data_IF_771801429140
#
_entry.id   IF_771801429140
#
_cell.length_a   1.000
_cell.length_b   1.000
_cell.length_c   1.000
_cell.angle_alpha   90.00
_cell.angle_beta   90.00
_cell.angle_gamma   90.00
#
_symmetry.space_group_name_H-M   'P 1'
#
loop_
_entity.id
_entity.type
_entity.pdbx_description
1 polymer ?
#
# COMPACT_ATOMS: atom_id res chain seq x y z
N UNK A 1 2.99 -30.48 1.56
CA UNK A 1 3.26 -29.35 2.03
C UNK A 1 2.24 -28.66 2.93
N UNK A 2 2.50 -28.68 4.15
CA UNK A 2 2.15 -28.54 5.30
C UNK A 2 1.46 -26.83 5.24
N UNK A 3 0.25 -26.76 5.80
CA UNK A 3 -0.23 -25.12 5.53
C UNK A 3 0.43 -24.61 7.08
N UNK A 4 1.59 -24.13 6.68
CA UNK A 4 2.15 -23.34 8.18
C UNK A 4 1.22 -22.62 8.56
N UNK A 5 0.48 -22.42 9.71
CA UNK A 5 -0.78 -21.95 10.25
C UNK A 5 -0.82 -20.80 10.67
N UNK A 6 -0.37 -19.31 9.16
CA UNK A 6 -0.32 -17.83 9.89
C UNK A 6 -1.39 -17.75 10.61
N UNK A 7 -1.35 -16.88 11.93
CA UNK A 7 -2.48 -15.91 12.29
C UNK A 7 -2.17 -14.61 12.13
N UNK A 8 -3.98 -14.45 11.62
CA UNK A 8 -3.82 -13.00 10.84
C UNK A 8 -4.30 -12.06 11.93
N UNK A 9 -3.64 -11.23 11.83
CA UNK A 9 -3.99 -10.17 13.07
C UNK A 9 -4.35 -8.75 12.77
N UNK A 10 -5.41 -7.91 12.88
CA UNK A 10 -6.05 -6.46 12.56
C UNK A 10 -6.03 -6.70 11.05
N UNK A 11 -7.43 -5.66 10.63
CA UNK A 11 -7.26 -5.13 9.02
C UNK A 11 -7.16 -3.49 9.27
N UNK A 12 -6.32 -3.09 8.38
CA UNK A 12 -6.03 -1.50 8.72
C UNK A 12 -6.12 -1.30 7.11
N UNK A 13 -6.86 -0.19 6.55
CA UNK A 13 -7.72 -0.11 5.63
C UNK A 13 -6.60 1.37 4.99
N UNK A 14 -5.92 0.98 4.02
CA UNK A 14 -5.25 1.98 3.26
C UNK A 14 -5.76 2.46 1.68
N UNK A 15 -5.61 3.73 1.31
CA UNK A 15 -6.07 4.55 -0.04
C UNK A 15 -5.21 4.91 -1.10
N UNK A 16 -5.79 3.94 -1.82
CA UNK A 16 -4.79 4.23 -3.43
C UNK A 16 -5.86 5.13 -3.75
N UNK A 17 -4.61 6.21 -4.06
CA UNK A 17 -5.41 7.80 -4.97
C UNK A 17 -4.70 7.82 -6.07
N UNK A 18 -5.61 7.81 -7.27
CA UNK A 18 -5.21 8.91 -8.18
C UNK A 18 -5.13 10.44 -8.55
N UNK A 19 -3.95 10.09 -8.54
CA UNK A 19 -3.65 11.49 -8.32
C UNK A 19 -3.12 12.30 -9.92
N UNK A 20 -4.19 13.41 -9.80
CA UNK A 20 -3.46 14.27 -11.20
C UNK A 20 -3.28 16.04 -11.52
N UNK A 21 -2.31 16.03 -11.98
CA UNK A 21 -1.69 17.26 -12.12
C UNK A 21 -3.34 18.31 -12.38
N UNK A 22 -3.23 19.23 -11.38
CA UNK A 22 -4.38 20.48 -11.56
C UNK A 22 -2.96 21.21 -12.37
N UNK A 23 -3.98 21.73 -13.54
CA UNK A 23 -3.70 22.62 -14.80
C UNK A 23 -3.42 24.39 -13.99
N UNK A 24 -2.52 25.11 -13.60
CA UNK A 24 -2.69 26.29 -13.57
C UNK A 24 -3.99 26.72 -14.07
N UNK A 25 -4.85 28.07 -13.49
CA UNK A 25 -6.57 28.09 -14.30
C UNK A 25 -6.28 28.95 -15.32
N UNK A 26 -5.06 29.30 -15.84
CA UNK A 26 -5.06 30.07 -17.10
C UNK A 26 -4.99 28.62 -18.87
N UNK A 27 -4.72 27.42 -18.78
CA UNK A 27 -5.13 27.18 -19.31
C UNK A 27 -6.68 26.87 -19.43
N UNK A 28 -7.28 28.10 -19.82
CA UNK A 28 -8.53 27.89 -20.15
C UNK A 28 -9.24 27.17 -21.90
N UNK A 29 -8.74 26.09 -21.61
CA UNK A 29 -9.59 25.23 -23.11
C UNK A 29 -10.94 24.85 -22.49
N UNK A 30 -11.82 25.66 -22.62
CA UNK A 30 -12.81 26.19 -22.61
C UNK A 30 -13.53 25.58 -23.66
N UNK A 31 -14.16 24.19 -23.97
CA UNK A 31 -14.72 23.45 -24.70
C UNK A 31 -16.22 23.41 -24.68
N UNK A 32 -16.68 24.31 -26.24
CA UNK A 32 -17.99 24.50 -26.08
C UNK A 32 -18.37 23.56 -26.74
N UNK A 33 -18.55 22.58 -25.82
CA UNK A 33 -19.47 20.96 -26.36
C UNK A 33 -21.12 21.20 -26.43
N UNK A 34 -20.80 21.40 -28.06
CA UNK A 34 -22.19 21.04 -28.45
C UNK A 34 -22.12 19.66 -29.42
N UNK A 35 -23.06 19.27 -28.67
CA UNK A 35 -23.64 17.89 -29.46
C UNK A 35 -22.53 16.96 -30.58
N UNK A 36 -21.25 16.61 -30.15
CA UNK A 36 -20.55 15.84 -30.97
C UNK A 36 -19.43 14.60 -30.17
N UNK A 37 -20.19 13.43 -31.08
CA UNK A 37 -19.72 12.56 -30.68
C UNK A 37 -18.13 12.35 -30.56
N UNK A 38 -17.46 12.70 -29.87
CA UNK A 38 -15.56 12.64 -29.39
C UNK A 38 -15.26 11.38 -29.86
N UNK A 39 -14.75 10.48 -31.29
CA UNK A 39 -14.06 9.51 -31.18
C UNK A 39 -12.13 10.20 -31.07
N UNK A 40 -11.82 10.04 -30.49
CA UNK A 40 -10.01 9.94 -29.79
C UNK A 40 -9.56 8.40 -30.59
N UNK A 41 -8.84 8.90 -31.98
CA UNK A 41 -8.29 7.62 -32.63
C UNK A 41 -6.92 7.84 -31.84
N UNK A 42 -6.75 6.51 -31.27
CA UNK A 42 -5.03 6.57 -30.69
C UNK A 42 -4.75 7.03 -29.90
N UNK A 43 -5.18 7.13 -28.60
CA UNK A 43 -4.46 6.98 -27.75
C UNK A 43 -3.53 6.61 -27.18
N UNK A 44 -1.98 6.68 -27.23
CA UNK A 44 -1.19 5.97 -26.79
C UNK A 44 -1.02 5.84 -25.15
N UNK A 45 -1.28 4.98 -24.63
CA UNK A 45 -0.93 4.80 -23.35
C UNK A 45 0.15 4.44 -22.94
N UNK A 46 1.39 4.92 -22.30
CA UNK A 46 2.44 4.75 -21.32
C UNK A 46 2.28 4.52 -20.36
N UNK A 47 2.87 3.26 -19.57
CA UNK A 47 2.35 3.05 -18.16
C UNK A 47 3.57 2.60 -17.46
N UNK A 48 3.90 3.65 -16.34
CA UNK A 48 5.26 3.31 -15.41
C UNK A 48 4.82 3.00 -14.12
N UNK A 49 5.89 2.09 -13.57
CA UNK A 49 6.09 1.28 -12.58
C UNK A 49 6.69 1.77 -11.99
N UNK A 50 6.89 2.23 -10.07
CA UNK A 50 7.69 2.55 -9.54
C UNK A 50 6.98 3.15 -8.15
N UNK A 51 8.24 3.10 -7.17
CA UNK A 51 7.52 3.70 -5.98
C UNK A 51 6.29 5.20 -5.90
N UNK A 52 5.70 4.78 -5.29
CA UNK A 52 4.77 6.01 -4.70
C UNK A 52 5.55 7.54 -4.69
N UNK A 53 6.34 7.88 -4.07
CA UNK A 53 7.31 9.27 -4.27
C UNK A 53 7.71 9.52 -5.29
N UNK A 54 8.42 8.75 -5.89
CA UNK A 54 8.50 8.77 -7.59
C UNK A 54 7.64 9.28 -9.08
N UNK A 55 6.69 8.35 -8.41
CA UNK A 55 5.42 8.81 -9.45
C UNK A 55 4.46 10.15 -8.81
N UNK A 56 4.83 10.32 -7.36
CA UNK A 56 3.68 11.60 -7.50
C UNK A 56 4.85 12.77 -7.64
N UNK A 57 6.49 12.46 -7.55
CA UNK A 57 7.01 13.51 -8.54
C UNK A 57 6.68 13.88 -10.17
N UNK A 58 6.64 12.83 -10.65
CA UNK A 58 6.53 12.67 -12.35
C UNK A 58 5.24 13.45 -12.72
N UNK A 59 4.09 13.08 -11.33
CA UNK A 59 2.83 13.80 -11.94
C UNK A 59 3.33 15.22 -11.65
N UNK A 60 3.75 15.78 -10.38
CA UNK A 60 4.52 17.01 -9.94
C UNK A 60 4.80 17.71 -11.31
N UNK A 61 5.97 17.09 -11.70
CA UNK A 61 6.89 17.72 -12.76
C UNK A 61 6.09 17.57 -14.37
N UNK A 62 4.58 17.12 -14.29
CA UNK A 62 3.83 17.16 -15.33
C UNK A 62 4.71 15.98 -16.38
N UNK A 63 5.45 15.56 -16.10
CA UNK A 63 6.16 13.69 -16.99
C UNK A 63 5.19 12.70 -17.26
N UNK A 64 3.95 12.62 -15.73
CA UNK A 64 3.23 11.87 -16.09
C UNK A 64 1.67 12.83 -15.63
N UNK A 65 0.64 11.74 -16.54
CA UNK A 65 -0.71 12.93 -16.14
C UNK A 65 -1.33 12.31 -15.48
N UNK A 66 -1.26 11.03 -14.80
CA UNK A 66 -1.39 11.39 -13.40
C UNK A 66 -1.28 9.58 -12.76
N UNK A 67 -1.19 8.94 -11.58
CA UNK A 67 -0.46 8.33 -10.49
C UNK A 67 -1.24 7.62 -9.73
N UNK A 68 -1.64 6.39 -10.02
CA UNK A 68 -1.82 5.27 -8.48
C UNK A 68 -0.67 5.42 -7.43
N UNK A 69 -1.31 6.11 -6.43
CA UNK A 69 -0.26 6.32 -5.03
C UNK A 69 -0.72 5.66 -3.66
N UNK A 70 -0.04 5.80 -3.19
CA UNK A 70 -1.04 5.70 -1.07
C UNK A 70 -1.06 7.16 -0.82
N UNK A 71 -2.32 7.08 -0.36
CA UNK A 71 -2.73 8.21 0.56
C UNK A 71 -2.56 8.08 1.61
N UNK A 72 -3.29 9.35 2.74
CA UNK A 72 -3.66 10.63 2.31
C UNK A 72 -2.60 11.69 1.85
N UNK A 73 -2.69 12.55 0.35
CA UNK A 73 -1.99 13.21 -0.05
C UNK A 73 -2.64 14.84 0.04
N UNK A 74 -2.03 15.69 0.73
CA UNK A 74 -2.59 17.24 0.93
C UNK A 74 -1.48 17.62 0.24
N UNK A 75 -1.83 17.81 -0.72
CA UNK A 75 -0.59 18.90 -1.97
C UNK A 75 -1.46 19.99 -2.54
N UNK A 76 -1.60 21.05 -2.61
CA UNK A 76 -2.71 22.07 -3.30
C UNK A 76 -2.24 21.91 -5.07
N UNK A 77 -1.42 21.57 -5.52
CA UNK A 77 -1.39 21.49 -7.09
C UNK A 77 -1.73 20.25 -7.63
N UNK A 78 -2.35 19.53 -6.82
CA UNK A 78 -2.53 18.15 -6.97
C UNK A 78 -4.18 17.62 -6.33
N UNK A 79 -5.08 16.91 -7.41
CA UNK A 79 -6.31 16.61 -6.78
C UNK A 79 -6.47 14.93 -6.68
N UNK A 80 -6.60 14.16 -5.63
CA UNK A 80 -6.35 13.03 -4.98
C UNK A 80 -7.59 12.30 -5.34
N UNK A 81 -8.14 11.40 -5.90
CA UNK A 81 -9.33 10.66 -6.04
C UNK A 81 -9.30 9.31 -5.74
N UNK A 82 -9.62 9.01 -4.35
CA UNK A 82 -9.81 7.55 -3.91
C UNK A 82 -10.67 6.64 -4.81
N UNK A 83 -9.76 6.09 -5.03
CA UNK A 83 -10.02 4.73 -6.35
C UNK A 83 -10.08 3.36 -5.64
N UNK A 84 -9.21 3.21 -4.66
CA UNK A 84 -9.16 1.32 -4.22
C UNK A 84 -8.85 1.36 -2.82
N UNK A 85 -9.90 0.46 -2.20
CA UNK A 85 -9.47 0.85 -0.44
C UNK A 85 -8.79 -0.93 -0.27
N UNK A 86 -7.50 -0.97 -0.05
CA UNK A 86 -7.09 -1.74 0.28
C UNK A 86 -6.75 -2.17 1.94
N UNK A 87 -6.86 -3.52 2.38
CA UNK A 87 -7.44 -3.74 3.69
C UNK A 87 -5.76 -4.76 3.91
N UNK A 88 -4.84 -4.27 4.58
CA UNK A 88 -3.50 -4.99 5.20
C UNK A 88 -3.69 -5.21 6.32
N UNK A 89 -3.14 -6.98 6.53
CA UNK A 89 -3.31 -7.61 8.04
C UNK A 89 -1.98 -8.04 8.28
N UNK A 90 -1.88 -8.25 9.64
CA UNK A 90 -0.67 -8.45 10.18
C UNK A 90 -0.39 -10.12 10.43
N UNK A 91 0.57 -10.45 9.39
CA UNK A 91 0.95 -12.39 9.95
C UNK A 91 1.76 -12.03 11.04
N UNK A 92 1.43 -13.26 11.99
CA UNK A 92 2.11 -13.53 13.04
C UNK A 92 2.65 -14.89 12.79
N UNK A 93 3.71 -15.24 13.61
CA UNK A 93 3.58 -16.99 13.90
C UNK A 93 2.29 -17.60 14.46
N UNK A 94 2.56 -18.85 14.14
CA UNK A 94 1.33 -19.82 15.31
C UNK A 94 1.68 -19.45 16.27
N UNK A 95 0.14 -19.72 17.19
CA UNK A 95 0.10 -19.30 18.21
C UNK A 95 0.87 -18.03 18.98
N UNK A 96 1.16 -17.17 18.51
CA UNK A 96 0.69 -15.97 19.20
C UNK A 96 -0.84 -15.49 19.15
N UNK A 97 -0.74 -14.66 20.03
CA UNK A 97 -1.92 -14.06 20.85
C UNK A 97 -2.34 -12.80 18.93
N UNK A 98 -3.77 -12.78 19.19
CA UNK A 98 -4.21 -11.85 17.96
C UNK A 98 -3.44 -10.35 18.95
N UNK A 99 -3.08 -9.98 17.40
CA UNK A 99 -2.41 -8.53 17.62
C UNK A 99 -3.72 -7.15 16.89
N UNK A 100 -4.38 -6.74 18.25
CA UNK A 100 -5.19 -6.05 17.85
C UNK A 100 -4.48 -4.30 17.68
N UNK A 101 -3.33 -4.12 18.57
CA UNK A 101 -2.25 -2.88 19.04
C UNK A 101 -0.39 -3.02 18.64
N UNK A 102 -0.06 -2.27 18.42
CA UNK A 102 1.45 -2.08 18.13
C UNK A 102 2.04 -2.13 19.29
N UNK A 103 1.43 -1.64 20.23
CA UNK A 103 2.40 -1.80 21.75
C UNK A 103 2.26 -3.20 21.89
N UNK A 104 1.57 -4.36 21.39
CA UNK A 104 1.20 -5.66 21.72
C UNK A 104 2.96 -6.51 21.11
N UNK A 105 3.17 -6.07 20.18
CA UNK A 105 4.17 -6.39 19.36
C UNK A 105 5.32 -5.55 19.41
N UNK A 106 5.51 -4.39 20.52
CA UNK A 106 6.58 -3.86 20.43
C UNK A 106 7.43 -4.18 20.22
N UNK A 107 9.07 -3.96 19.64
CA UNK A 107 10.44 -4.77 19.88
C UNK A 107 10.38 -6.14 18.86
N UNK A 108 9.72 -6.28 18.54
CA UNK A 108 9.53 -7.35 17.29
C UNK A 108 10.14 -7.38 15.76
N UNK A 109 10.50 -8.06 15.70
CA UNK A 109 11.28 -8.19 14.25
C UNK A 109 10.11 -8.28 13.26
N UNK A 110 9.99 -7.41 12.26
CA UNK A 110 9.31 -6.87 11.03
C UNK A 110 10.07 -7.64 9.69
N UNK A 111 9.51 -7.97 8.93
CA UNK A 111 9.78 -8.45 7.60
C UNK A 111 8.65 -8.15 6.60
N UNK A 112 9.14 -7.12 5.97
CA UNK A 112 9.31 -5.77 4.86
C UNK A 112 9.64 -5.69 3.74
N UNK A 113 8.45 -5.68 2.70
CA UNK A 113 9.55 -4.64 1.42
C UNK A 113 10.55 -3.64 1.71
N UNK A 114 11.45 -3.42 0.93
CA UNK A 114 12.03 -2.38 0.74
C UNK A 114 11.70 -0.71 1.28
N UNK A 115 12.55 -0.12 1.73
CA UNK A 115 11.83 1.26 2.45
C UNK A 115 11.05 2.37 1.57
N UNK A 116 11.21 1.79 0.39
CA UNK A 116 10.67 2.90 -0.66
C UNK A 116 9.16 2.24 -0.71
N UNK A 117 8.82 1.02 -0.22
CA UNK A 117 7.26 0.63 -0.51
C UNK A 117 6.21 1.18 0.74
N UNK A 118 5.42 1.63 0.01
CA UNK A 118 3.81 2.43 0.93
C UNK A 118 3.72 1.29 1.68
N UNK A 119 3.41 -0.14 1.88
CA UNK A 119 3.21 -1.00 3.05
C UNK A 119 4.43 -1.33 3.91
N UNK A 120 5.50 -0.92 3.75
CA UNK A 120 6.72 -0.98 5.25
C UNK A 120 6.64 0.56 5.55
N UNK A 121 6.18 1.90 4.74
CA UNK A 121 5.93 2.99 5.26
C UNK A 121 4.80 2.60 6.25
N UNK A 122 3.12 2.07 5.97
CA UNK A 122 2.19 2.16 6.71
C UNK A 122 2.69 1.41 7.67
N UNK A 123 3.52 0.30 7.88
CA UNK A 123 3.96 -0.42 9.15
C UNK A 123 4.40 0.08 10.11
N UNK A 124 5.36 1.02 9.50
CA UNK A 124 6.24 1.73 10.54
C UNK A 124 5.00 2.80 11.22
N UNK A 125 4.66 3.37 10.47
CA UNK A 125 3.38 4.31 11.08
C UNK A 125 2.33 3.99 11.81
N UNK A 126 1.91 2.60 11.82
CA UNK A 126 0.79 1.90 12.40
C UNK A 126 1.93 1.70 13.98
N UNK A 127 3.33 1.24 13.87
CA UNK A 127 3.68 1.11 14.93
C UNK A 127 3.78 2.77 16.31
N UNK A 128 4.40 3.71 15.24
CA UNK A 128 4.25 5.20 15.74
C UNK A 128 3.38 5.69 16.10
N UNK A 129 1.90 5.31 15.66
CA UNK A 129 0.45 5.76 16.12
C UNK A 129 0.10 5.06 17.20
N UNK A 130 0.66 3.91 17.75
CA UNK A 130 0.91 3.31 19.32
C UNK A 130 1.72 3.50 20.49
N UNK A 131 2.36 4.37 19.84
CA UNK A 131 3.85 4.45 20.37
C UNK A 131 5.18 3.63 20.49
N UNK A 132 4.69 2.32 20.17
CA UNK A 132 5.82 1.49 19.75
C UNK A 132 6.65 1.58 18.64
N UNK A 133 7.82 0.65 18.95
CA UNK A 133 8.62 0.70 18.08
C UNK A 133 8.94 -0.44 17.58
N UNK A 134 8.91 -1.18 16.11
CA UNK A 134 9.86 -2.24 15.31
C UNK A 134 11.03 -2.21 16.07
N UNK A 135 11.41 -3.72 16.25
CA UNK A 135 12.79 -4.26 16.24
C UNK A 135 13.65 -4.20 15.19
N UNK A 136 13.94 -5.34 14.61
CA UNK A 136 15.29 -5.31 13.49
C UNK A 136 14.22 -5.04 12.52
N UNK A 137 14.01 -4.73 10.88
CA UNK A 137 13.73 -4.79 9.92
C UNK A 137 14.76 -5.35 9.08
N UNK A 138 13.82 -6.54 8.26
CA UNK A 138 14.56 -7.47 7.68
C UNK A 138 13.67 -6.98 6.08
N UNK A 139 14.58 -6.59 5.24
CA UNK A 139 14.28 -6.17 3.60
C UNK A 139 13.92 -7.79 3.13
N UNK A 140 12.54 -7.54 2.53
CA UNK A 140 12.46 -9.25 1.63
C UNK A 140 11.96 -8.75 0.26
N UNK A 141 12.39 -9.25 -0.85
CA UNK A 141 12.55 -9.58 -2.04
C UNK A 141 11.04 -10.44 -2.54
N UNK A 142 10.52 -11.23 -2.22
CA UNK A 142 9.54 -11.93 -2.32
C UNK A 142 8.52 -12.43 -0.93
N UNK A 143 7.20 -12.67 -1.35
CA UNK A 143 6.30 -13.01 -0.08
C UNK A 143 6.24 -14.42 0.47
N UNK A 144 7.00 -15.11 -0.23
CA UNK A 144 7.34 -17.01 0.13
C UNK A 144 8.18 -16.18 0.81
N UNK A 145 9.16 -15.53 0.88
CA UNK A 145 10.30 -15.49 1.77
C UNK A 145 10.17 -15.25 3.14
N UNK A 146 9.74 -14.27 2.92
CA UNK A 146 8.54 -13.12 4.34
C UNK A 146 7.87 -14.33 5.02
N UNK A 147 6.85 -14.79 4.08
CA UNK A 147 5.78 -15.75 5.18
C UNK A 147 6.85 -16.97 5.31
N UNK A 148 7.96 -17.59 5.08
CA UNK A 148 8.63 -18.23 5.73
C UNK A 148 9.42 -17.91 6.28
N UNK A 149 9.87 -16.94 7.03
CA UNK A 149 10.28 -16.25 8.14
C UNK A 149 9.48 -16.16 9.24
N UNK A 150 8.29 -15.32 9.04
CA UNK A 150 7.19 -15.73 9.73
C UNK A 150 6.50 -16.79 10.27
N UNK A 151 6.60 -17.76 9.64
CA UNK A 151 6.04 -19.24 9.77
C UNK A 151 7.02 -19.87 11.16
N UNK A 152 8.54 -19.43 10.76
CA UNK A 152 9.59 -19.80 11.58
C UNK A 152 9.37 -19.22 12.74
N UNK A 153 8.63 -18.39 13.11
CA UNK A 153 8.74 -17.75 14.39
C UNK A 153 9.38 -16.55 14.61
N UNK A 154 10.29 -15.98 13.58
CA UNK A 154 11.78 -15.06 13.51
C UNK A 154 11.08 -13.48 13.58
N UNK A 155 9.62 -13.03 13.17
CA UNK A 155 9.15 -12.13 13.33
C UNK A 155 8.26 -11.98 12.99
N UNK A 156 6.97 -10.98 12.54
CA UNK A 156 6.07 -10.66 11.90
C UNK A 156 5.83 -10.02 10.64
N UNK A 157 4.64 -10.08 9.91
CA UNK A 157 4.80 -8.79 8.42
C UNK A 157 3.66 -8.25 8.22
N UNK A 158 3.51 -7.63 7.46
CA UNK A 158 2.21 -6.41 7.14
C UNK A 158 1.90 -6.98 5.66
N UNK A 159 1.12 -7.60 5.29
CA UNK A 159 0.64 -7.84 3.72
C UNK A 159 -0.75 -7.66 3.47
N UNK A 160 -1.24 -7.16 1.78
CA UNK A 160 -2.83 -7.28 1.98
C UNK A 160 -3.13 -8.04 1.98
N UNK A 161 -4.74 -8.27 2.31
CA UNK A 161 -5.51 -9.35 2.55
C UNK A 161 -6.07 -10.16 1.59
N UNK A 162 -6.43 -9.44 0.35
CA UNK A 162 -5.94 -10.30 -0.77
C UNK A 162 -4.88 -11.03 -1.09
N UNK A 163 -4.26 -11.23 -0.35
CA UNK A 163 -2.66 -11.97 -0.46
C UNK A 163 -2.30 -13.12 0.26
N UNK A 164 -3.10 -11.84 1.72
CA UNK A 164 -3.18 -13.43 3.26
C UNK A 164 -4.36 -14.23 2.98
N UNK A 165 -5.56 -14.03 2.32
CA UNK A 165 -6.52 -15.24 2.44
C UNK A 165 -6.27 -16.31 1.48
N UNK A 166 -5.00 -16.02 0.94
CA UNK A 166 -4.29 -17.60 0.14
C UNK A 166 -3.49 -18.42 1.13
N UNK A 167 -3.13 -17.69 2.33
CA UNK A 167 -1.96 -18.90 3.40
C UNK A 167 -3.38 -18.98 4.93
N UNK A 168 -4.67 -17.79 4.83
CA UNK A 168 -4.97 -18.48 5.91
C UNK A 168 -5.81 -19.65 5.73
N UNK A 169 -5.22 -20.52 6.60
CA UNK A 169 -5.72 -21.59 6.91
C UNK A 169 -7.17 -20.92 7.85
N UNK A 170 -8.40 -21.23 7.34
CA UNK A 170 -9.74 -20.82 7.69
C UNK A 170 -9.62 -19.90 9.75
N UNK A 171 -10.01 -18.32 9.33
CA UNK A 171 -10.19 -18.43 10.99
C UNK A 171 -11.53 -19.33 11.72
N UNK A 172 -11.41 -19.51 12.90
CA UNK A 172 -13.07 -19.75 13.24
C UNK A 172 -13.64 -18.78 13.78
N UNK A 173 -14.98 -19.14 13.49
CA UNK A 173 -15.67 -17.23 13.73
C UNK A 173 -16.06 -17.06 14.99
#
# INVERSE_FOLDING_TARGET
MKRGALSLAMSRKVYFLLVRWKAPQQCAFRPRWRNSTIVIPKIQFSLSTGPSGTMLEGVLEGKLNAAFIDGPINHTAIDGIPVYREELMIVTPTGHAPVIRASQVNGSNIYAFRANCSYRRHFESWFHADGAAPGTIHEMESYHGMLACVVAGAGIALIPRSYAGKYAGASPG
#
